data_IF_164490249701
#
_entry.id   IF_164490249701
#
_cell.length_a   1.000
_cell.length_b   1.000
_cell.length_c   1.000
_cell.angle_alpha   90.00
_cell.angle_beta   90.00
_cell.angle_gamma   90.00
#
_symmetry.space_group_name_H-M   'P 1'
#
loop_
_entity.id
_entity.type
_entity.pdbx_description
1 polymer ?
#
# COMPACT_ATOMS: atom_id res chain seq x y z
N UNK A 1 21.15 -1.01 1.39
CA UNK A 1 22.24 -0.06 2.68
C UNK A 1 22.31 0.61 3.61
N UNK A 2 22.86 0.74 4.36
CA UNK A 2 22.80 1.39 5.79
C UNK A 2 23.78 2.05 5.61
N UNK A 3 24.42 3.87 5.73
CA UNK A 3 25.08 4.91 5.86
C UNK A 3 24.46 5.80 6.45
N UNK A 4 25.89 5.91 7.61
CA UNK A 4 25.46 7.01 8.68
C UNK A 4 26.95 7.48 9.67
N UNK A 5 26.65 7.82 10.83
CA UNK A 5 27.06 7.66 11.82
C UNK A 5 28.44 6.76 11.83
N UNK A 6 29.81 6.67 12.22
CA UNK A 6 30.74 5.49 11.70
C UNK A 6 29.97 4.74 13.07
N UNK A 7 30.20 5.26 14.26
CA UNK A 7 30.02 4.27 15.64
C UNK A 7 28.96 2.95 15.70
N UNK A 8 27.99 4.23 15.08
CA UNK A 8 26.64 3.12 14.32
C UNK A 8 26.42 1.93 13.94
N UNK A 9 27.02 2.58 12.24
CA UNK A 9 27.48 1.82 11.42
C UNK A 9 28.37 0.46 11.46
N UNK A 10 29.30 1.10 12.84
CA UNK A 10 30.16 -0.43 13.29
C UNK A 10 29.29 -1.29 13.60
N UNK A 11 28.69 -0.71 14.81
CA UNK A 11 27.86 -1.50 15.33
C UNK A 11 27.23 -2.46 15.05
N UNK A 12 26.26 -1.97 13.95
CA UNK A 12 25.75 -2.52 12.92
C UNK A 12 26.10 -3.79 12.16
N UNK A 13 27.56 -3.26 11.86
CA UNK A 13 28.67 -4.71 10.79
C UNK A 13 28.68 -5.69 12.23
N UNK A 14 28.88 -5.55 13.55
CA UNK A 14 29.58 -6.40 14.18
C UNK A 14 28.29 -7.42 14.78
N UNK A 15 27.12 -6.76 14.79
CA UNK A 15 25.44 -7.74 14.87
C UNK A 15 25.62 -8.50 14.18
N UNK A 16 25.81 -7.67 12.36
CA UNK A 16 25.32 -8.59 11.26
C UNK A 16 26.33 -9.71 10.90
N UNK A 17 27.59 -9.37 11.07
CA UNK A 17 28.55 -10.48 11.24
C UNK A 17 28.40 -11.76 12.29
N UNK A 18 27.60 -11.62 13.12
CA UNK A 18 27.05 -12.73 14.05
C UNK A 18 25.86 -13.30 13.25
N UNK A 19 25.09 -12.33 12.98
CA UNK A 19 23.43 -12.76 12.62
C UNK A 19 23.44 -13.50 11.13
N UNK A 20 24.10 -12.91 10.16
CA UNK A 20 23.71 -13.55 8.74
C UNK A 20 24.99 -13.56 7.79
N UNK A 21 26.37 -13.64 8.63
CA UNK A 21 27.38 -13.75 7.88
C UNK A 21 27.52 -12.91 6.60
N UNK A 22 26.96 -11.67 6.54
CA UNK A 22 26.71 -11.20 5.33
C UNK A 22 26.01 -11.25 4.52
N UNK A 23 25.29 -10.51 3.04
CA UNK A 23 24.54 -10.19 2.56
C UNK A 23 24.96 -11.53 1.29
N UNK A 24 23.34 -12.16 0.52
CA UNK A 24 24.11 -13.31 -0.47
C UNK A 24 25.14 -12.06 -1.49
N UNK A 25 26.10 -12.95 -2.00
CA UNK A 25 26.97 -12.27 -3.32
C UNK A 25 26.46 -11.85 -4.16
N UNK A 26 25.58 -12.19 -5.01
CA UNK A 26 24.52 -12.13 -6.34
C UNK A 26 23.73 -10.91 -6.39
N UNK A 27 23.55 -10.84 -4.68
CA UNK A 27 22.51 -9.42 -4.05
C UNK A 27 23.72 -8.28 -4.04
N UNK A 28 24.77 -8.76 -3.80
CA UNK A 28 26.09 -7.59 -3.75
C UNK A 28 26.41 -6.83 -5.14
N UNK A 29 26.49 -8.10 -5.80
CA UNK A 29 27.27 -7.89 -7.03
C UNK A 29 26.23 -7.13 -7.83
N UNK A 30 25.22 -7.18 -8.11
CA UNK A 30 23.46 -6.49 -8.63
C UNK A 30 23.08 -5.12 -7.98
N UNK A 31 23.73 -4.94 -6.57
CA UNK A 31 23.53 -3.89 -6.32
C UNK A 31 24.44 -3.21 -6.64
N UNK A 32 25.58 -3.63 -6.98
CA UNK A 32 27.14 -2.43 -7.23
C UNK A 32 26.45 -2.15 -8.90
N UNK A 33 25.97 -3.09 -9.58
CA UNK A 33 25.97 -3.19 -11.24
C UNK A 33 24.84 -1.98 -11.06
N UNK A 34 23.78 -1.65 -10.52
CA UNK A 34 22.78 -0.39 -10.17
C UNK A 34 23.08 0.73 -9.36
N UNK A 35 23.83 0.71 -8.77
CA UNK A 35 24.98 2.10 -7.99
C UNK A 35 25.37 2.59 -9.49
N UNK A 36 26.62 1.47 -9.93
CA UNK A 36 27.40 2.26 -11.17
C UNK A 36 26.55 2.20 -12.59
N UNK A 37 25.45 1.73 -12.88
CA UNK A 37 24.42 1.90 -13.91
C UNK A 37 24.26 3.58 -14.17
N UNK A 38 23.73 3.75 -15.26
CA UNK A 38 23.36 5.46 -16.14
C UNK A 38 22.23 5.81 -15.13
N UNK A 39 21.07 4.62 -14.40
CA UNK A 39 20.16 5.63 -13.72
C UNK A 39 19.10 4.99 -14.77
N UNK A 40 18.94 4.65 -15.98
CA UNK A 40 17.79 4.27 -17.08
C UNK A 40 17.16 3.30 -16.35
N UNK A 41 17.65 2.65 -15.49
CA UNK A 41 16.36 1.73 -14.96
C UNK A 41 15.67 2.34 -13.26
N UNK A 42 16.54 3.56 -12.79
CA UNK A 42 15.31 4.13 -11.88
C UNK A 42 14.29 5.03 -12.70
N UNK A 43 14.63 5.42 -13.87
CA UNK A 43 13.74 6.66 -14.46
C UNK A 43 12.44 5.65 -14.99
N UNK A 44 12.87 4.54 -15.39
CA UNK A 44 11.98 3.64 -15.89
C UNK A 44 10.86 3.06 -14.99
N UNK A 45 11.62 2.81 -13.86
CA UNK A 45 10.71 2.14 -12.60
C UNK A 45 9.72 3.31 -11.91
N UNK A 46 10.52 4.65 -11.78
CA UNK A 46 9.57 5.30 -11.11
C UNK A 46 8.73 6.27 -12.43
N UNK A 47 8.90 5.88 -13.82
CA UNK A 47 7.49 6.09 -14.37
C UNK A 47 6.54 5.13 -14.18
N UNK A 48 6.92 3.81 -14.58
CA UNK A 48 6.11 2.58 -13.66
C UNK A 48 5.17 3.46 -13.14
N UNK A 49 5.47 3.28 -11.55
CA UNK A 49 5.08 3.80 -10.43
C UNK A 49 4.33 4.93 -10.67
N UNK A 50 4.63 5.83 -11.13
CA UNK A 50 3.72 7.43 -11.66
C UNK A 50 2.60 7.16 -12.29
N UNK A 51 2.95 6.20 -13.54
CA UNK A 51 1.43 5.75 -14.11
C UNK A 51 0.50 5.30 -13.56
N UNK A 52 0.71 4.01 -12.74
CA UNK A 52 0.11 3.45 -11.71
C UNK A 52 -0.90 4.41 -10.63
N UNK A 53 -0.06 4.89 -10.26
CA UNK A 53 -0.40 6.45 -9.08
C UNK A 53 -1.71 7.40 -9.75
N UNK A 54 -1.32 7.94 -10.69
CA UNK A 54 -2.25 8.71 -11.70
C UNK A 54 -3.33 7.99 -12.36
N UNK A 55 -3.48 6.82 -12.33
CA UNK A 55 -4.58 5.54 -12.78
C UNK A 55 -5.12 5.60 -11.80
N UNK A 56 -4.52 5.11 -10.47
CA UNK A 56 -5.44 4.84 -9.17
C UNK A 56 -6.22 5.95 -8.58
N UNK A 57 -5.28 7.08 -8.74
CA UNK A 57 -6.14 8.27 -7.99
C UNK A 57 -7.44 8.69 -9.06
N UNK A 58 -7.05 9.07 -9.93
CA UNK A 58 -8.23 9.05 -11.18
C UNK A 58 -9.17 8.37 -11.13
N UNK A 59 -8.98 6.90 -11.24
CA UNK A 59 -10.07 5.90 -11.48
C UNK A 59 -10.87 5.52 -10.11
N UNK A 60 -10.28 5.76 -9.00
CA UNK A 60 -10.52 5.33 -7.78
C UNK A 60 -11.74 6.90 -7.12
N UNK A 61 -11.13 8.04 -7.60
CA UNK A 61 -11.92 9.23 -7.33
C UNK A 61 -13.17 9.49 -8.32
N UNK A 62 -13.53 8.69 -9.05
CA UNK A 62 -14.48 8.41 -10.47
C UNK A 62 -15.16 7.22 -10.02
N UNK A 63 -14.63 6.76 -8.83
CA UNK A 63 -15.52 5.58 -8.33
C UNK A 63 -16.08 6.39 -7.19
N UNK A 64 -15.50 6.87 -6.52
CA UNK A 64 -16.31 8.08 -5.35
C UNK A 64 -15.44 8.01 -3.83
N UNK A 65 -14.26 7.01 -4.11
CA UNK A 65 -13.20 7.23 -3.24
C UNK A 65 -12.17 8.10 -3.79
N UNK A 66 -12.06 9.08 -2.77
CA UNK A 66 -11.01 10.08 -3.06
C UNK A 66 -9.51 9.75 -2.16
N UNK A 67 -8.84 9.58 -3.21
CA UNK A 67 -7.32 9.12 -3.14
C UNK A 67 -5.96 10.25 -2.77
N UNK A 68 -5.94 10.29 -2.06
CA UNK A 68 -4.61 11.80 -1.92
C UNK A 68 -3.59 11.31 -2.55
N UNK A 69 -2.69 11.80 -3.94
CA UNK A 69 -1.94 11.59 -4.27
C UNK A 69 -0.15 11.42 -3.62
N UNK A 70 -0.06 10.61 -3.76
CA UNK A 70 1.13 10.14 -3.09
C UNK A 70 2.41 9.98 -3.43
N UNK A 71 3.69 11.70 -3.02
CA UNK A 71 3.78 12.05 -3.82
C UNK A 71 5.58 11.22 -3.41
N UNK A 72 5.87 10.01 -3.37
CA UNK A 72 6.63 9.45 -3.15
C UNK A 72 6.51 7.71 -2.97
N UNK A 73 7.32 6.26 -3.27
CA UNK A 73 6.92 5.42 -2.93
C UNK A 73 5.70 4.51 -3.32
N UNK A 74 5.42 3.08 -3.70
CA UNK A 74 4.78 2.87 -4.21
C UNK A 74 3.37 1.95 -3.19
N UNK A 75 3.35 3.32 -2.14
CA UNK A 75 1.98 2.77 -1.53
C UNK A 75 1.24 4.26 -1.70
N UNK A 76 0.22 3.99 -1.49
CA UNK A 76 -1.18 5.11 -0.98
C UNK A 76 -1.57 4.98 0.22
N UNK A 77 -1.65 5.83 1.06
CA UNK A 77 -2.02 5.60 2.54
C UNK A 77 -3.60 6.69 1.87
N UNK A 78 -4.54 5.75 2.00
CA UNK A 78 -5.85 6.36 1.42
C UNK A 78 -6.97 6.37 2.79
N UNK A 79 -7.71 7.40 2.83
CA UNK A 79 -8.39 7.41 4.13
C UNK A 79 -9.59 6.86 3.73
N UNK A 80 -10.08 6.25 4.81
CA UNK A 80 -11.38 5.43 4.53
C UNK A 80 -12.92 6.18 4.29
N UNK A 81 -13.50 5.86 3.12
CA UNK A 81 -14.30 6.94 3.26
C UNK A 81 -15.49 7.14 4.35
N UNK A 82 -15.83 8.31 4.42
CA UNK A 82 -16.61 8.60 5.93
C UNK A 82 -17.68 7.85 6.14
N UNK A 83 -18.46 7.15 5.38
CA UNK A 83 -19.64 6.40 5.74
C UNK A 83 -18.91 4.83 6.34
N UNK A 84 -18.08 4.84 6.44
CA UNK A 84 -17.33 3.34 6.76
C UNK A 84 -16.44 3.78 7.82
N UNK A 85 -16.22 4.45 7.72
CA UNK A 85 -14.66 5.18 9.07
C UNK A 85 -15.22 4.59 10.41
N UNK A 86 -16.45 4.83 10.80
CA UNK A 86 -16.51 3.75 12.22
C UNK A 86 -16.28 2.83 12.43
N UNK A 87 -16.25 1.76 11.42
CA UNK A 87 -16.07 0.21 10.92
C UNK A 87 -14.53 0.29 11.53
N UNK A 88 -13.58 0.61 11.41
CA UNK A 88 -12.38 0.97 11.07
C UNK A 88 -11.20 0.22 10.51
N UNK A 89 -9.86 0.03 10.24
CA UNK A 89 -9.28 -0.19 8.72
C UNK A 89 -9.60 -1.57 8.57
N UNK A 90 -9.72 -2.33 9.81
CA UNK A 90 -9.70 -4.17 9.53
C UNK A 90 -10.96 -4.29 9.13
N UNK A 91 -12.18 -3.78 9.95
CA UNK A 91 -13.66 -4.66 9.19
C UNK A 91 -13.91 -3.47 7.82
N UNK A 92 -13.04 -2.12 7.32
CA UNK A 92 -13.70 -2.08 6.34
C UNK A 92 -12.56 -2.94 5.15
N UNK A 93 -11.45 -3.14 5.13
CA UNK A 93 -10.49 -4.36 4.25
C UNK A 93 -11.54 -5.39 4.02
N UNK A 94 -12.00 -5.96 5.48
CA UNK A 94 -12.48 -7.20 4.90
C UNK A 94 -13.60 -7.00 4.37
N UNK A 95 -14.35 -5.90 4.40
CA UNK A 95 -15.53 -5.76 3.71
C UNK A 95 -15.11 -5.31 2.13
N UNK A 96 -14.45 -5.25 1.17
CA UNK A 96 -13.70 -4.93 0.23
C UNK A 96 -13.40 -5.84 -0.38
N UNK A 97 -12.76 -7.11 0.50
CA UNK A 97 -12.46 -8.62 -0.11
C UNK A 97 -13.80 -9.00 -0.60
N UNK A 98 -14.72 -9.43 0.35
CA UNK A 98 -15.93 -9.73 0.47
C UNK A 98 -16.63 -9.21 -0.50
N UNK A 99 -16.74 -7.98 -0.96
CA UNK A 99 -18.22 -7.11 -0.97
C UNK A 99 -17.00 -6.53 -3.00
N UNK A 100 -15.92 -6.53 -2.91
CA UNK A 100 -15.37 -5.90 -4.12
C UNK A 100 -14.27 -6.67 -4.93
N UNK A 101 -13.49 -7.68 -4.36
CA UNK A 101 -12.72 -8.70 -5.12
C UNK A 101 -11.53 -7.78 -4.65
N UNK A 102 -11.24 -6.63 -3.50
CA UNK A 102 -10.04 -6.17 -3.53
C UNK A 102 -9.40 -6.01 -1.88
N UNK A 103 -8.12 -6.40 -1.94
CA UNK A 103 -7.50 -6.73 -0.96
C UNK A 103 -6.88 -4.81 -0.73
N UNK A 104 -6.85 -5.02 0.31
CA UNK A 104 -5.80 -3.63 0.93
C UNK A 104 -5.30 -4.06 2.09
N UNK A 105 -4.55 -3.36 2.56
CA UNK A 105 -3.58 -3.58 3.75
C UNK A 105 -4.32 -2.70 5.02
N UNK A 106 -5.20 -3.06 6.16
CA UNK A 106 -5.52 -1.99 7.53
C UNK A 106 -4.22 -0.94 8.05
N UNK A 107 -5.27 -0.44 8.14
CA UNK A 107 -3.82 0.85 8.19
C UNK A 107 -3.71 0.78 9.91
N UNK A 108 -4.76 -0.27 11.06
CA UNK A 108 -4.36 -0.44 11.82
C UNK A 108 -3.25 -1.82 12.17
N UNK A 109 -2.67 -1.76 11.50
CA UNK A 109 -1.82 -3.02 11.11
C UNK A 109 -0.18 -2.38 11.45
N UNK A 110 -0.30 -1.14 10.99
CA UNK A 110 1.07 0.16 11.23
C UNK A 110 0.59 1.09 12.47
N UNK A 111 0.15 0.77 13.34
CA UNK A 111 0.11 1.67 14.52
C UNK A 111 -1.57 2.45 14.98
N UNK A 112 -1.78 2.62 16.05
CA UNK A 112 -3.36 3.09 16.24
C UNK A 112 -4.07 4.19 15.68
N UNK A 113 -2.64 5.01 15.31
CA UNK A 113 -3.48 5.87 14.41
C UNK A 113 -3.18 5.66 13.30
N UNK A 114 -3.42 4.44 12.57
CA UNK A 114 -3.55 4.20 11.00
C UNK A 114 -5.17 3.55 11.25
N UNK A 115 -6.20 3.53 12.18
CA UNK A 115 -6.99 2.90 11.91
C UNK A 115 -7.81 3.61 10.79
N UNK A 116 -8.23 4.79 11.31
CA UNK A 116 -8.63 5.69 9.96
C UNK A 116 -8.25 5.04 8.45
N UNK A 117 -7.52 4.52 8.40
CA UNK A 117 -6.98 4.52 6.81
C UNK A 117 -6.58 2.97 6.11
N UNK A 118 -6.07 3.56 5.13
CA UNK A 118 -6.05 1.78 4.47
C UNK A 118 -4.48 2.00 3.36
N UNK A 119 -3.98 1.35 3.11
CA UNK A 119 -2.57 1.24 2.74
C UNK A 119 -2.55 0.29 1.25
N UNK A 120 -2.89 0.62 0.66
CA UNK A 120 -3.31 0.65 -1.41
C UNK A 120 -1.40 0.35 -2.08
N UNK A 121 -1.50 -0.96 -2.62
CA UNK A 121 0.02 -1.27 -2.92
C UNK A 121 -0.10 -0.83 -4.72
N UNK A 122 0.61 0.12 -5.30
CA UNK A 122 0.43 -0.27 -6.55
C UNK A 122 1.64 -1.15 -7.47
N UNK A 123 1.83 -2.01 -7.06
CA UNK A 123 2.21 -3.10 -7.59
C UNK A 123 1.61 -3.99 -8.93
N UNK A 124 0.13 -3.65 -8.86
CA UNK A 124 -0.90 -4.02 -10.06
C UNK A 124 -0.82 -2.96 -11.05
N UNK A 125 -0.65 -3.50 -12.43
CA UNK A 125 -1.00 -3.17 -13.39
C UNK A 125 -2.24 -2.33 -13.71
N UNK A 126 -1.92 -0.97 -14.58
CA UNK A 126 -3.43 0.02 -15.06
C UNK A 126 -4.39 -0.70 -14.90
N UNK A 127 -4.75 -1.59 -15.52
CA UNK A 127 -5.90 -2.73 -15.81
C UNK A 127 -6.53 -2.93 -14.87
N UNK A 128 -5.90 -3.71 -13.92
CA UNK A 128 -6.45 -4.22 -12.46
C UNK A 128 -6.33 -3.38 -11.90
N UNK A 129 -5.87 -2.27 -11.44
CA UNK A 129 -6.36 -0.87 -11.07
C UNK A 129 -7.96 -0.57 -11.31
N UNK A 130 -7.90 0.07 -12.70
CA UNK A 130 -9.07 0.00 -13.08
C UNK A 130 -10.68 -0.67 -12.84
N UNK A 131 -9.88 -2.55 -12.83
CA UNK A 131 -10.94 -3.07 -12.56
C UNK A 131 -11.30 -2.86 -10.97
N UNK A 132 -10.56 -2.85 -10.16
CA UNK A 132 -10.64 -2.70 -8.86
C UNK A 132 -11.68 -1.06 -8.30
N UNK A 133 -11.26 -0.36 -9.47
CA UNK A 133 -11.98 0.19 -9.44
C UNK A 133 -13.68 0.82 -9.84
N UNK A 134 -13.60 -0.26 -10.66
CA UNK A 134 -15.44 -0.59 -11.08
C UNK A 134 -15.78 -1.12 -10.01
N UNK A 135 -15.22 -2.50 -9.73
CA UNK A 135 -15.77 -3.03 -8.18
C UNK A 135 -16.00 -2.71 -7.04
N UNK A 136 -15.10 -1.27 -6.71
CA UNK A 136 -15.32 0.01 -5.54
C UNK A 136 -16.30 0.60 -6.05
N UNK A 137 -16.67 1.29 -6.66
CA UNK A 137 -17.57 1.77 -7.54
C UNK A 137 -19.04 1.47 -7.11
N UNK A 138 -19.59 -0.28 -7.76
CA UNK A 138 -20.56 -0.90 -7.58
C UNK A 138 -20.43 -1.24 -5.51
N UNK A 139 -19.88 -1.28 -4.85
CA UNK A 139 -19.54 -1.50 -3.42
C UNK A 139 -19.75 -0.16 -2.35
N UNK A 140 -19.48 0.96 -3.23
CA UNK A 140 -19.70 2.15 -2.87
C UNK A 140 -20.97 2.80 -2.93
N UNK A 141 -21.78 2.75 -4.13
CA UNK A 141 -23.19 2.39 -4.71
C UNK A 141 -24.05 1.98 -3.94
N UNK A 142 -23.61 0.34 -3.10
CA UNK A 142 -24.58 -0.26 -2.85
C UNK A 142 -25.64 0.41 -1.57
N UNK A 143 -26.66 0.20 -1.59
CA UNK A 143 -27.57 0.52 -0.04
C UNK A 143 -27.51 -0.16 1.02
N UNK A 144 -26.82 0.87 2.21
CA UNK A 144 -26.86 0.34 3.21
C UNK A 144 -27.69 -0.86 3.79
N UNK A 145 -28.58 -0.79 3.20
CA UNK A 145 -29.51 -2.41 3.59
C UNK A 145 -28.35 -4.09 3.48
N UNK A 146 -27.68 -3.74 2.17
CA UNK A 146 -26.63 -4.62 1.96
C UNK A 146 -25.59 -4.83 2.91
N UNK A 147 -25.16 -3.60 3.17
CA UNK A 147 -23.85 -3.65 3.78
C UNK A 147 -24.09 -3.77 5.45
N UNK A 148 -25.32 -3.47 5.87
CA UNK A 148 -25.62 -3.61 7.19
C UNK A 148 -25.70 -5.27 7.65
N UNK A 149 -26.15 -6.26 7.09
CA UNK A 149 -26.68 -7.66 7.08
C UNK A 149 -24.93 -8.09 6.68
N UNK A 150 -24.33 -7.54 6.24
CA UNK A 150 -22.74 -8.05 6.41
C UNK A 150 -22.05 -7.78 7.92
N UNK A 151 -22.34 -6.62 8.48
CA UNK A 151 -21.42 -6.15 9.64
C UNK A 151 -22.14 -7.28 10.75
N UNK A 152 -21.50 -7.95 11.37
CA UNK A 152 -21.47 -8.45 12.67
C UNK A 152 -22.11 -7.58 13.83
N UNK A 153 -23.33 -7.89 14.38
CA UNK A 153 -24.10 -7.07 15.48
C UNK A 153 -23.20 -6.85 16.82
N UNK A 154 -22.24 -7.39 16.80
CA UNK A 154 -21.07 -7.01 17.72
C UNK A 154 -20.30 -6.03 17.69
N UNK A 155 -20.15 -5.51 17.00
CA UNK A 155 -18.96 -4.53 16.75
C UNK A 155 -20.01 -2.72 16.43
N UNK A 156 -21.19 -3.39 17.14
CA UNK A 156 -22.03 -1.78 17.54
C UNK A 156 -22.19 -1.51 19.46
N UNK A 157 -20.93 -1.05 19.61
CA UNK A 157 -21.32 -0.53 20.98
C UNK A 157 -19.99 0.76 20.79
#
# INVERSE_FOLDING_TARGET
FAVGNERLIAALTRVKSYLDYGAFTPIQVAATAALNGDGSDIAYVRNVYKQRRDVLVDSFGRAGWDVPPPAATMFAWVPIPERFRALGSLEFSKLLVEMADVAVAPGVGFGEHGDEYVRIALVENEHRIRQAARNIKRFLSAKDENVQNIIPLEGRR
#
